data_IF_146662263899
#
_entry.id   IF_146662263899
#
_cell.length_a   1.000
_cell.length_b   1.000
_cell.length_c   1.000
_cell.angle_alpha   90.00
_cell.angle_beta   90.00
_cell.angle_gamma   90.00
#
_symmetry.space_group_name_H-M   'P 1'
#
loop_
_entity.id
_entity.type
_entity.pdbx_description
1 polymer ?
#
# COMPACT_ATOMS: atom_id res chain seq x y z
N UNK A 1 -8.27 -1.56 -10.78
CA UNK A 1 -8.16 -2.30 -9.83
C UNK A 1 -9.16 -3.30 -9.44
N UNK A 2 -9.53 -3.66 -10.81
CA UNK A 2 -10.86 -5.20 -10.38
C UNK A 2 -10.42 -5.81 -10.84
N UNK A 3 -9.53 -6.88 -9.86
CA UNK A 3 -9.47 -8.21 -10.02
C UNK A 3 -10.51 -8.84 -10.07
N UNK A 4 -10.56 -9.51 -11.75
CA UNK A 4 -11.18 -9.93 -12.84
C UNK A 4 -12.03 -11.25 -12.05
N UNK A 5 -13.29 -10.73 -11.29
CA UNK A 5 -14.21 -11.41 -9.93
C UNK A 5 -14.44 -13.16 -11.29
N UNK A 6 -14.45 -13.06 -12.39
CA UNK A 6 -14.83 -14.73 -13.22
C UNK A 6 -14.12 -15.48 -12.72
N UNK A 7 -12.32 -15.15 -11.98
CA UNK A 7 -11.91 -16.27 -12.22
C UNK A 7 -11.71 -16.90 -10.70
N UNK A 8 -12.59 -16.62 -9.84
CA UNK A 8 -12.85 -17.06 -8.27
C UNK A 8 -14.06 -17.99 -8.53
N UNK A 9 -15.23 -17.60 -10.09
CA UNK A 9 -15.89 -19.02 -9.80
C UNK A 9 -15.63 -19.94 -11.09
N UNK A 10 -15.37 -21.16 -10.63
CA UNK A 10 -15.85 -21.82 -11.99
C UNK A 10 -16.87 -21.67 -12.83
N UNK A 11 -16.64 -21.49 -13.81
CA UNK A 11 -17.80 -22.13 -15.14
C UNK A 11 -18.70 -22.74 -14.52
N UNK A 12 -19.75 -22.92 -14.21
CA UNK A 12 -20.85 -23.61 -13.95
C UNK A 12 -21.44 -24.04 -15.06
N UNK A 13 -20.48 -25.59 -15.56
CA UNK A 13 -21.16 -26.33 -16.30
C UNK A 13 -22.36 -26.97 -16.03
N UNK A 14 -23.21 -25.77 -16.36
CA UNK A 14 -24.63 -26.67 -16.05
C UNK A 14 -25.02 -27.47 -16.50
N UNK A 15 -25.13 -28.94 -16.40
CA UNK A 15 -25.38 -30.41 -17.05
C UNK A 15 -26.81 -29.44 -18.25
N UNK A 16 -26.84 -29.83 -19.36
CA UNK A 16 -27.92 -29.56 -19.61
C UNK A 16 -29.46 -30.28 -19.48
N UNK A 17 -30.16 -29.27 -19.30
CA UNK A 17 -31.92 -29.86 -18.62
C UNK A 17 -32.63 -31.15 -19.42
N UNK A 18 -31.90 -32.48 -18.27
CA UNK A 18 -32.52 -33.37 -18.68
C UNK A 18 -34.39 -33.67 -18.99
N UNK A 19 -34.07 -34.49 -20.54
CA UNK A 19 -35.23 -34.62 -20.72
C UNK A 19 -36.58 -35.14 -20.28
N UNK A 20 -37.51 -34.85 -19.74
CA UNK A 20 -38.06 -36.24 -19.31
C UNK A 20 -38.79 -37.41 -20.01
N UNK A 21 -38.11 -38.44 -19.77
CA UNK A 21 -38.65 -39.74 -20.18
C UNK A 21 -37.83 -40.42 -20.74
N UNK A 22 -36.40 -40.19 -20.03
CA UNK A 22 -35.60 -41.49 -20.15
C UNK A 22 -35.45 -42.02 -18.39
N UNK A 23 -35.91 -43.57 -18.61
CA UNK A 23 -35.53 -43.81 -17.25
C UNK A 23 -33.89 -44.23 -16.62
N UNK A 24 -34.12 -42.86 -15.14
CA UNK A 24 -32.74 -42.42 -15.26
C UNK A 24 -32.05 -43.33 -14.38
N UNK A 25 -31.62 -44.80 -14.97
CA UNK A 25 -30.48 -45.77 -14.70
C UNK A 25 -29.24 -44.48 -14.43
N UNK A 26 -29.19 -43.81 -13.06
CA UNK A 26 -27.75 -43.60 -12.69
C UNK A 26 -27.34 -44.80 -11.93
N UNK A 27 -26.29 -45.17 -12.77
CA UNK A 27 -25.72 -46.70 -11.65
C UNK A 27 -24.59 -45.87 -10.99
N UNK A 28 -24.34 -46.48 -9.54
CA UNK A 28 -23.88 -46.19 -8.38
C UNK A 28 -22.52 -45.75 -8.78
N UNK A 29 -22.07 -46.55 -9.55
CA UNK A 29 -20.49 -46.36 -10.12
C UNK A 29 -20.41 -45.08 -10.67
N UNK A 30 -21.17 -44.81 -11.85
CA UNK A 30 -21.25 -43.16 -12.66
C UNK A 30 -21.29 -42.06 -11.56
N UNK A 31 -22.01 -42.00 -10.41
CA UNK A 31 -22.32 -41.65 -9.40
C UNK A 31 -21.11 -41.14 -8.36
N UNK A 32 -20.39 -42.48 -8.36
CA UNK A 32 -19.36 -42.24 -7.73
C UNK A 32 -17.84 -41.77 -8.94
N UNK A 33 -17.86 -42.24 -9.79
CA UNK A 33 -16.57 -42.07 -10.99
C UNK A 33 -16.74 -40.17 -10.59
N UNK A 34 -17.91 -39.35 -11.03
CA UNK A 34 -18.39 -37.89 -11.29
C UNK A 34 -17.84 -37.37 -9.88
N UNK A 35 -18.50 -37.58 -8.68
CA UNK A 35 -17.59 -37.18 -7.53
C UNK A 35 -16.32 -37.27 -7.26
N UNK A 36 -15.37 -38.70 -7.70
CA UNK A 36 -14.20 -38.51 -7.77
C UNK A 36 -13.34 -37.34 -8.76
N UNK A 37 -13.77 -37.24 -10.03
CA UNK A 37 -13.75 -36.12 -10.98
C UNK A 37 -14.04 -34.59 -10.42
N UNK A 38 -15.01 -34.46 -9.74
CA UNK A 38 -15.22 -33.35 -8.83
C UNK A 38 -14.29 -32.77 -7.52
N UNK A 39 -13.85 -34.19 -6.93
CA UNK A 39 -13.06 -33.98 -5.57
C UNK A 39 -11.88 -33.60 -6.19
N UNK A 40 -11.37 -34.19 -7.59
CA UNK A 40 -9.91 -34.13 -7.75
C UNK A 40 -9.77 -32.86 -8.69
N UNK A 41 -11.11 -32.12 -9.15
CA UNK A 41 -10.68 -30.33 -9.70
C UNK A 41 -10.65 -29.99 -8.33
N UNK A 42 -11.50 -30.14 -7.42
CA UNK A 42 -11.44 -29.66 -6.60
C UNK A 42 -10.24 -29.10 -5.83
N UNK A 43 -9.62 -30.24 -5.52
CA UNK A 43 -8.23 -30.45 -4.96
C UNK A 43 -7.39 -29.60 -6.07
N UNK A 44 -7.09 -29.50 -7.01
CA UNK A 44 -6.34 -28.99 -7.85
C UNK A 44 -6.54 -27.50 -7.88
N UNK A 45 -7.77 -27.16 -7.39
CA UNK A 45 -8.38 -25.75 -7.12
C UNK A 45 -7.61 -24.95 -5.86
N UNK A 46 -8.05 -25.99 -5.02
CA UNK A 46 -7.03 -26.07 -3.91
C UNK A 46 -5.63 -25.83 -3.77
N UNK A 47 -4.88 -26.19 -4.15
CA UNK A 47 -3.85 -26.06 -4.42
C UNK A 47 -2.91 -24.94 -5.19
N UNK A 48 -4.15 -24.86 -6.47
CA UNK A 48 -3.85 -23.36 -6.88
C UNK A 48 -3.52 -21.89 -6.46
N UNK A 49 -4.91 -22.35 -5.38
CA UNK A 49 -5.12 -21.24 -4.04
C UNK A 49 -4.13 -21.14 -3.26
N UNK A 50 -3.44 -21.94 -2.78
CA UNK A 50 -2.69 -22.16 -2.03
C UNK A 50 -1.53 -21.26 -2.00
N UNK A 51 -0.64 -21.67 -3.59
CA UNK A 51 0.27 -20.93 -4.04
C UNK A 51 -0.11 -19.53 -3.95
N UNK A 52 -1.36 -19.34 -4.51
CA UNK A 52 -1.37 -17.68 -4.48
C UNK A 52 -1.36 -16.93 -3.60
N UNK A 53 -2.45 -17.75 -2.29
CA UNK A 53 -1.97 -17.05 -1.08
C UNK A 53 -0.87 -16.79 -0.44
N UNK A 54 0.35 -18.02 -0.87
CA UNK A 54 1.71 -17.94 -0.02
C UNK A 54 2.80 -17.11 -0.76
N UNK A 55 2.06 -17.04 -2.10
CA UNK A 55 2.78 -15.74 -2.80
C UNK A 55 2.46 -14.38 -2.68
N UNK A 56 0.97 -13.68 -2.28
CA UNK A 56 0.61 -12.65 -1.53
C UNK A 56 1.22 -12.65 -0.41
N UNK A 57 1.09 -13.49 0.71
CA UNK A 57 2.16 -13.77 1.83
C UNK A 57 3.56 -12.67 1.75
N UNK A 58 4.37 -13.76 0.74
CA UNK A 58 5.40 -13.02 0.01
C UNK A 58 5.22 -11.63 0.14
N UNK A 59 4.96 -11.36 -1.03
CA UNK A 59 4.50 -9.66 -1.82
C UNK A 59 4.10 -8.82 -0.53
N UNK A 60 3.34 -8.91 0.34
CA UNK A 60 2.99 -8.60 1.62
C UNK A 60 3.93 -8.26 2.56
N UNK A 61 4.62 -9.27 2.81
CA UNK A 61 6.07 -9.05 3.69
C UNK A 61 7.34 -8.31 2.73
N UNK A 62 7.38 -8.33 1.70
CA UNK A 62 8.17 -7.41 0.59
C UNK A 62 8.00 -6.07 1.18
N UNK A 63 6.45 -5.66 0.80
CA UNK A 63 6.08 -4.30 1.08
C UNK A 63 6.18 -3.51 2.14
N UNK A 64 5.96 -4.27 2.93
CA UNK A 64 6.21 -4.04 4.60
C UNK A 64 7.22 -3.26 4.79
N UNK A 65 8.68 -4.30 4.36
CA UNK A 65 9.91 -3.68 4.78
C UNK A 65 10.12 -2.65 3.88
N UNK A 66 9.19 -2.60 2.70
CA UNK A 66 9.67 -1.04 2.02
C UNK A 66 8.97 -0.02 2.90
N UNK A 67 8.18 -0.46 3.49
CA UNK A 67 7.14 0.79 3.94
C UNK A 67 8.05 0.71 5.20
N UNK A 68 8.60 0.19 6.12
CA UNK A 68 9.38 0.90 7.14
C UNK A 68 10.50 2.03 6.74
N UNK A 69 11.32 0.86 5.70
CA UNK A 69 12.65 1.68 5.38
C UNK A 69 11.84 3.39 4.52
N UNK A 70 10.48 3.45 3.92
CA UNK A 70 10.63 4.93 4.06
C UNK A 70 10.24 5.68 4.82
N UNK A 71 9.02 5.04 5.37
CA UNK A 71 8.57 5.36 6.75
C UNK A 71 10.01 6.10 7.98
N UNK A 72 10.81 5.19 8.58
CA UNK A 72 12.24 5.77 8.98
C UNK A 72 13.03 6.88 8.19
N UNK A 73 13.18 6.69 6.80
CA UNK A 73 13.58 8.03 5.88
C UNK A 73 13.54 8.66 6.40
N UNK A 74 11.80 9.00 5.65
CA UNK A 74 11.34 10.38 5.28
C UNK A 74 11.26 10.50 6.76
N UNK A 75 10.63 10.69 7.58
CA UNK A 75 10.90 10.80 9.19
C UNK A 75 12.43 11.34 9.36
N UNK A 76 13.53 10.48 9.13
CA UNK A 76 14.93 10.87 9.28
C UNK A 76 15.18 12.99 8.64
N UNK A 77 14.65 12.48 7.34
CA UNK A 77 15.00 14.03 6.52
C UNK A 77 13.97 15.01 6.75
N UNK A 78 12.74 14.78 7.27
CA UNK A 78 11.91 15.49 8.24
C UNK A 78 12.22 16.05 8.68
N UNK A 79 13.07 15.42 10.27
CA UNK A 79 13.69 15.98 11.23
C UNK A 79 14.30 16.74 10.84
N UNK A 80 15.72 16.80 9.86
CA UNK A 80 16.60 17.45 9.75
C UNK A 80 16.17 18.54 8.36
N UNK A 81 15.24 18.71 7.58
CA UNK A 81 15.30 19.76 7.11
C UNK A 81 14.09 20.84 7.83
N UNK A 82 13.74 20.61 9.10
CA UNK A 82 12.82 21.53 10.00
C UNK A 82 13.98 22.08 10.78
N UNK A 83 15.15 21.56 11.43
CA UNK A 83 16.39 22.01 11.61
C UNK A 83 17.09 22.77 10.76
N UNK A 84 17.39 22.67 9.55
CA UNK A 84 18.15 23.27 9.01
C UNK A 84 17.25 24.84 8.40
N UNK A 85 15.62 24.99 8.62
CA UNK A 85 14.68 25.73 8.23
C UNK A 85 15.10 26.88 9.41
N UNK A 86 14.97 25.90 10.99
CA UNK A 86 15.22 26.46 11.87
C UNK A 86 16.54 27.17 12.32
N UNK A 87 17.12 27.31 11.83
CA UNK A 87 19.01 27.92 11.87
C UNK A 87 18.74 28.58 10.75
N UNK A 88 18.26 28.75 9.82
CA UNK A 88 17.82 29.79 8.63
C UNK A 88 17.70 30.89 9.21
N UNK A 89 16.24 30.28 9.90
CA UNK A 89 15.51 31.55 10.26
C UNK A 89 16.08 32.42 11.40
N UNK A 90 16.70 31.85 12.03
CA UNK A 90 17.35 32.14 13.83
C UNK A 90 18.26 33.53 12.88
N UNK A 91 19.16 32.42 12.27
CA UNK A 91 20.52 33.37 11.73
C UNK A 91 19.58 34.85 10.78
N UNK A 92 18.82 34.98 10.10
CA UNK A 92 17.85 36.01 9.69
C UNK A 92 17.91 36.67 10.84
N UNK A 93 17.08 36.40 11.82
CA UNK A 93 16.42 37.61 12.73
C UNK A 93 17.87 37.96 13.83
N UNK A 94 18.74 36.97 13.77
CA UNK A 94 20.34 37.85 14.08
C UNK A 94 20.58 38.84 13.11
N UNK A 95 20.51 38.90 12.09
CA UNK A 95 20.87 39.88 10.84
C UNK A 95 20.31 40.97 11.18
N UNK A 96 19.07 40.43 10.91
CA UNK A 96 17.63 42.07 11.05
C UNK A 96 17.92 42.60 12.27
N UNK A 97 18.57 42.00 13.37
CA UNK A 97 18.45 42.42 14.90
C UNK A 97 19.70 43.65 14.68
N UNK A 98 21.22 43.30 14.28
CA UNK A 98 22.41 43.75 14.18
C UNK A 98 22.29 44.94 13.12
N UNK A 99 21.27 44.66 12.29
CA UNK A 99 20.91 45.79 11.02
C UNK A 99 20.15 47.35 12.04
N UNK A 100 19.41 46.82 12.41
CA UNK A 100 18.49 47.74 13.05
C UNK A 100 19.33 48.35 14.34
N UNK A 101 20.19 47.79 14.81
CA UNK A 101 20.87 48.34 16.62
C UNK A 101 22.09 49.47 15.40
N UNK A 102 22.56 49.11 14.29
CA UNK A 102 23.37 49.88 13.70
C UNK A 102 22.68 51.15 13.58
N UNK A 103 21.03 51.22 12.96
CA UNK A 103 20.33 52.19 12.38
C UNK A 103 20.06 52.73 13.82
N UNK A 104 19.25 52.66 14.81
CA UNK A 104 19.26 53.20 15.67
C UNK A 104 20.68 53.82 16.58
N UNK A 105 21.74 53.33 16.84
CA UNK A 105 23.02 54.16 16.87
C UNK A 105 23.45 55.06 16.18
N UNK A 106 22.87 55.07 15.20
CA UNK A 106 23.15 55.73 13.78
C UNK A 106 22.30 57.26 14.24
N UNK A 107 21.28 57.04 14.13
CA UNK A 107 20.42 57.87 14.32
C UNK A 107 20.24 58.30 15.51
N UNK A 108 20.61 57.98 16.62
CA UNK A 108 21.17 58.50 17.74
C UNK A 108 22.36 59.58 17.78
N UNK A 109 23.52 59.28 17.33
CA UNK A 109 25.00 59.85 17.14
C UNK A 109 24.23 60.89 16.24
N UNK A 110 23.58 61.31 15.42
CA UNK A 110 23.31 62.21 14.50
C UNK A 110 22.66 63.25 15.37
N UNK A 111 21.88 62.69 15.74
CA UNK A 111 20.83 63.60 16.72
C UNK A 111 21.62 64.56 18.11
N UNK A 112 22.49 63.62 18.61
CA UNK A 112 23.55 64.43 19.11
C UNK A 112 24.40 65.46 18.73
N UNK A 113 24.60 65.14 17.49
CA UNK A 113 25.29 66.20 16.53
C UNK A 113 24.72 67.38 16.16
N UNK A 114 23.28 67.47 16.08
CA UNK A 114 22.51 68.48 15.73
C UNK A 114 22.31 69.36 17.05
N UNK A 115 22.78 69.00 18.22
CA UNK A 115 22.17 69.70 19.39
C UNK A 115 23.15 70.70 20.03
#
# INVERSE_FOLDING_TARGET
MIRDLSKMYPPARHPVPHQPGQPLKFTVTESCDRIKEEFHFLQAQYHSLKLECEKLASEKTEMQRHYVMYYEMSYGLNIEMHKQVGNVLLECKKEVKTNSNHTVVGVRGMQMIYK
#
